data_IF_431249896363
#
_entry.id   IF_431249896363
#
_cell.length_a   1.000
_cell.length_b   1.000
_cell.length_c   1.000
_cell.angle_alpha   90.00
_cell.angle_beta   90.00
_cell.angle_gamma   90.00
#
_symmetry.space_group_name_H-M   'P 1'
#
loop_
_entity.id
_entity.type
_entity.pdbx_description
1 polymer ?
#
# COMPACT_ATOMS: atom_id res chain seq x y z
N UNK A 1 -20.94 16.38 -12.40
CA UNK A 1 -19.93 15.22 -12.15
C UNK A 1 -20.18 15.35 -10.63
N UNK A 2 -20.42 14.78 -9.65
CA UNK A 2 -20.47 14.37 -8.30
C UNK A 2 -19.42 15.17 -7.71
N UNK A 3 -19.21 16.04 -7.09
CA UNK A 3 -18.40 17.28 -6.83
C UNK A 3 -17.79 16.50 -5.18
N UNK A 4 -18.66 15.51 -4.58
CA UNK A 4 -18.62 14.88 -3.34
C UNK A 4 -17.18 13.74 -2.76
N UNK A 5 -16.55 13.54 -1.85
CA UNK A 5 -15.59 12.59 -1.20
C UNK A 5 -16.38 11.04 -1.33
N UNK A 6 -16.16 10.27 -2.20
CA UNK A 6 -16.43 8.93 -1.74
C UNK A 6 -16.70 8.13 -0.19
N UNK A 7 -17.27 8.62 0.38
CA UNK A 7 -17.65 8.26 1.73
C UNK A 7 -17.39 7.21 2.30
N UNK A 8 -18.58 6.30 1.62
CA UNK A 8 -18.91 5.21 1.62
C UNK A 8 -17.42 4.04 0.45
N UNK A 9 -17.22 4.21 -0.08
CA UNK A 9 -15.81 3.10 -0.40
C UNK A 9 -14.72 3.82 0.40
N UNK A 10 -14.57 5.08 1.09
CA UNK A 10 -13.00 5.40 2.14
C UNK A 10 -13.74 4.44 3.57
N UNK A 11 -14.94 4.57 4.06
CA UNK A 11 -15.00 3.82 5.25
C UNK A 11 -15.22 2.13 5.07
N UNK A 12 -15.38 1.83 3.72
CA UNK A 12 -14.95 -0.03 3.45
C UNK A 12 -13.56 -0.06 3.54
N UNK A 13 -12.76 1.07 2.68
CA UNK A 13 -11.27 1.00 3.02
C UNK A 13 -11.10 0.81 4.49
N UNK A 14 -11.33 1.80 5.14
CA UNK A 14 -11.10 1.90 6.80
C UNK A 14 -11.24 0.41 7.50
N UNK A 15 -12.47 -0.14 6.85
CA UNK A 15 -12.55 -1.26 7.65
C UNK A 15 -11.56 -2.38 7.31
N UNK A 16 -11.02 -2.34 6.66
CA UNK A 16 -9.48 -3.50 6.37
C UNK A 16 -8.39 -3.14 7.79
N UNK A 17 -8.75 -2.10 8.29
CA UNK A 17 -7.54 -1.64 9.46
C UNK A 17 -7.92 -2.21 10.88
N UNK A 18 -9.60 -2.64 10.92
CA UNK A 18 -10.16 -3.06 12.34
C UNK A 18 -9.77 -4.28 12.87
N UNK A 19 -9.36 -5.39 11.09
CA UNK A 19 -9.08 -6.65 10.94
C UNK A 19 -7.40 -7.01 11.46
N UNK A 20 -6.70 -6.16 11.43
CA UNK A 20 -5.18 -6.46 11.36
C UNK A 20 -4.37 -7.21 12.36
N UNK A 21 -5.21 -7.78 13.51
CA UNK A 21 -4.66 -8.93 14.28
C UNK A 21 -5.23 -10.21 13.17
N UNK A 22 -6.27 -10.77 12.40
CA UNK A 22 -6.02 -11.69 10.99
C UNK A 22 -5.45 -11.11 9.88
N UNK A 23 -5.47 -10.21 9.79
CA UNK A 23 -4.64 -10.02 8.29
C UNK A 23 -3.72 -8.90 7.87
N UNK A 24 -2.67 -9.67 8.91
CA UNK A 24 -1.44 -9.54 8.46
C UNK A 24 -0.64 -10.66 8.74
N UNK A 25 -0.83 -11.85 9.99
CA UNK A 25 -1.09 -13.26 10.15
C UNK A 25 -0.89 -13.76 8.71
N UNK A 26 -2.21 -13.95 8.19
CA UNK A 26 -2.68 -13.99 6.86
C UNK A 26 -1.81 -13.32 5.74
N UNK A 27 -1.21 -12.31 5.63
CA UNK A 27 -0.55 -12.13 4.44
C UNK A 27 0.77 -12.58 4.79
N UNK A 28 1.48 -12.34 5.96
CA UNK A 28 2.91 -13.37 6.03
C UNK A 28 2.61 -14.46 5.97
N UNK A 29 1.39 -15.19 5.86
CA UNK A 29 1.53 -17.03 6.21
C UNK A 29 1.60 -16.99 4.64
N UNK A 30 0.65 -15.93 3.78
CA UNK A 30 0.68 -16.19 2.23
C UNK A 30 2.06 -16.14 1.39
N UNK A 31 3.10 -15.05 2.01
CA UNK A 31 4.35 -14.45 2.01
C UNK A 31 4.95 -15.97 1.81
N UNK A 32 5.20 -16.63 3.45
CA UNK A 32 5.75 -17.59 3.32
C UNK A 32 5.61 -18.72 2.84
N UNK A 33 3.85 -18.69 2.70
CA UNK A 33 3.84 -20.43 1.15
C UNK A 33 4.33 -20.43 0.27
N UNK A 34 4.06 -18.71 -0.34
CA UNK A 34 4.56 -18.70 -1.87
C UNK A 34 6.28 -18.41 -2.10
N UNK A 35 6.57 -18.18 -0.73
CA UNK A 35 8.36 -18.19 -1.00
C UNK A 35 8.79 -19.50 -0.89
N UNK A 36 7.95 -20.45 -0.03
CA UNK A 36 8.12 -21.86 0.10
C UNK A 36 8.16 -22.65 -1.38
N UNK A 37 6.83 -22.29 -1.81
CA UNK A 37 6.56 -23.33 -3.41
C UNK A 37 8.05 -22.40 -3.84
N UNK A 38 8.11 -21.65 -4.45
CA UNK A 38 9.10 -21.20 -4.71
C UNK A 38 10.62 -21.44 -4.85
N UNK A 39 11.13 -22.36 -3.22
CA UNK A 39 11.86 -22.71 -2.54
C UNK A 39 12.18 -24.21 -3.21
N UNK A 40 10.93 -24.55 -3.15
CA UNK A 40 10.56 -26.30 -4.01
C UNK A 40 11.14 -26.08 -5.29
N UNK A 41 10.06 -25.26 -5.97
CA UNK A 41 10.35 -24.95 -7.62
C UNK A 41 11.93 -25.40 -7.86
N UNK A 42 12.72 -24.05 -7.10
CA UNK A 42 14.48 -24.22 -7.21
C UNK A 42 14.77 -25.25 -6.96
N UNK A 43 14.48 -26.01 -5.87
CA UNK A 43 15.05 -27.50 -5.39
C UNK A 43 14.89 -28.07 -6.44
N UNK A 44 13.61 -28.39 -6.88
CA UNK A 44 13.31 -29.52 -8.06
C UNK A 44 14.28 -29.23 -9.54
N UNK A 45 14.51 -27.69 -9.96
CA UNK A 45 15.43 -27.71 -11.19
C UNK A 45 16.62 -27.86 -10.54
N UNK A 46 17.15 -27.72 -9.54
CA UNK A 46 18.82 -27.73 -8.97
C UNK A 46 19.18 -28.84 -9.03
N UNK A 47 18.02 -30.06 -8.75
CA UNK A 47 18.40 -31.76 -8.63
C UNK A 47 18.28 -32.18 -9.95
N UNK A 48 18.15 -31.28 -10.79
CA UNK A 48 17.88 -32.01 -12.38
C UNK A 48 19.46 -31.65 -12.98
N UNK A 49 20.02 -30.66 -12.78
CA UNK A 49 21.13 -30.23 -13.10
C UNK A 49 22.21 -29.13 -11.93
N UNK A 50 23.11 -29.37 -11.57
CA UNK A 50 24.25 -28.67 -10.66
C UNK A 50 24.36 -27.33 -11.45
N UNK A 51 25.01 -27.52 -12.93
CA UNK A 51 24.92 -25.99 -13.32
C UNK A 51 24.14 -24.70 -13.84
N UNK A 52 22.81 -25.35 -13.69
CA UNK A 52 21.76 -24.48 -13.78
C UNK A 52 21.50 -23.69 -12.57
N UNK A 53 21.55 -23.58 -11.23
CA UNK A 53 21.36 -23.06 -9.62
C UNK A 53 21.24 -21.68 -10.02
N UNK A 54 22.05 -20.97 -10.69
CA UNK A 54 22.17 -19.22 -11.20
C UNK A 54 20.74 -19.04 -12.13
N UNK A 55 20.66 -19.69 -13.30
CA UNK A 55 19.27 -19.69 -13.98
C UNK A 55 18.15 -19.94 -13.33
N UNK A 56 18.28 -20.69 -12.69
CA UNK A 56 16.59 -21.46 -11.94
C UNK A 56 16.67 -20.22 -10.49
N UNK A 57 17.83 -19.55 -10.30
CA UNK A 57 17.37 -18.52 -9.23
C UNK A 57 17.12 -16.88 -9.84
N UNK A 58 17.56 -16.83 -11.28
CA UNK A 58 17.04 -15.90 -11.76
C UNK A 58 15.78 -15.63 -12.67
N UNK A 59 15.12 -17.11 -12.74
CA UNK A 59 13.74 -17.43 -13.22
C UNK A 59 13.18 -17.43 -11.98
N UNK A 60 13.56 -17.45 -10.71
CA UNK A 60 12.81 -17.36 -9.23
C UNK A 60 13.07 -15.91 -8.95
N UNK A 61 13.45 -15.23 -8.49
CA UNK A 61 13.53 -13.69 -8.59
C UNK A 61 12.93 -13.23 -9.66
N UNK A 62 12.59 -13.48 -11.08
CA UNK A 62 11.96 -12.94 -12.16
C UNK A 62 11.01 -13.14 -12.20
N UNK A 63 10.13 -13.98 -11.67
CA UNK A 63 8.91 -14.69 -11.25
C UNK A 63 8.26 -13.74 -9.99
N UNK A 64 9.45 -13.59 -8.52
CA UNK A 64 8.68 -12.69 -7.42
C UNK A 64 8.72 -11.52 -8.10
N UNK A 65 9.64 -10.75 -8.62
CA UNK A 65 9.33 -9.45 -8.69
C UNK A 65 8.06 -8.81 -9.67
N UNK A 66 7.82 -9.32 -10.33
CA UNK A 66 5.78 -9.03 -11.52
C UNK A 66 5.08 -9.38 -9.87
N UNK A 67 5.57 -10.61 -9.19
CA UNK A 67 4.49 -11.16 -8.17
C UNK A 67 3.81 -9.73 -7.29
N UNK A 68 5.59 -9.58 -6.87
CA UNK A 68 5.52 -8.86 -5.79
C UNK A 68 4.55 -7.06 -6.28
N UNK A 69 5.12 -6.92 -6.84
CA UNK A 69 4.58 -5.06 -8.20
C UNK A 69 3.02 -5.56 -8.35
N UNK A 70 2.60 -6.60 -8.56
CA UNK A 70 1.58 -7.06 -8.90
C UNK A 70 0.25 -6.87 -7.53
N UNK A 71 0.68 -7.76 -6.69
CA UNK A 71 -0.39 -8.25 -5.69
C UNK A 71 0.22 -8.20 -4.89
N UNK A 72 1.08 -8.24 -4.19
CA UNK A 72 1.84 -7.96 -2.59
C UNK A 72 2.17 -6.28 -2.48
N UNK A 73 2.58 -5.85 -3.05
CA UNK A 73 3.10 -4.64 -3.03
C UNK A 73 1.73 -3.50 -2.58
N UNK A 74 0.40 -3.94 -3.89
CA UNK A 74 -0.58 -3.16 -3.81
C UNK A 74 -1.70 -3.38 -2.57
N UNK A 75 -1.41 -4.80 -2.30
CA UNK A 75 -2.22 -5.18 -1.03
C UNK A 75 -1.89 -4.24 -0.09
N UNK A 76 -0.29 -4.52 0.22
CA UNK A 76 0.46 -3.88 1.05
C UNK A 76 -0.10 -2.35 1.58
N UNK A 77 0.11 -1.54 -0.19
CA UNK A 77 -0.65 -0.38 0.42
C UNK A 77 -1.62 -0.13 0.59
N UNK A 78 -2.41 -0.97 0.19
CA UNK A 78 -3.81 -0.84 0.92
C UNK A 78 -4.42 -1.08 2.46
N UNK A 79 -3.26 -1.95 2.92
CA UNK A 79 -3.60 -2.02 4.33
C UNK A 79 -2.74 -0.75 5.02
N UNK A 80 -1.98 0.14 4.36
CA UNK A 80 -1.29 0.97 5.01
C UNK A 80 -2.01 2.54 4.86
N UNK A 81 -2.82 2.26 3.86
CA UNK A 81 -4.22 3.70 3.19
C UNK A 81 -5.15 3.32 4.18
N UNK A 82 -5.55 1.86 4.61
CA UNK A 82 -6.67 2.02 5.72
C UNK A 82 -6.03 2.23 6.70
N UNK A 83 -5.78 1.82 7.27
CA UNK A 83 -5.25 3.11 8.71
C UNK A 83 -5.01 4.23 8.47
N UNK A 84 -4.53 5.11 7.55
CA UNK A 84 -4.64 6.25 7.32
C UNK A 84 -5.60 6.86 7.47
N UNK A 85 -6.74 6.30 6.50
CA UNK A 85 -8.19 6.45 6.07
C UNK A 85 -9.05 6.34 7.40
N UNK A 86 -8.64 5.17 8.18
CA UNK A 86 -10.04 5.29 9.13
C UNK A 86 -9.27 6.22 10.05
N UNK A 87 -7.83 6.92 10.71
CA UNK A 87 -7.62 7.84 11.29
C UNK A 87 -8.30 8.94 10.55
N UNK A 88 -8.59 9.56 9.68
CA UNK A 88 -8.59 10.53 8.71
C UNK A 88 -10.36 10.50 8.51
N UNK A 89 -11.18 9.83 8.51
CA UNK A 89 -12.49 9.66 9.17
C UNK A 89 -12.57 9.80 10.38
N UNK A 90 -12.24 9.16 11.77
CA UNK A 90 -12.35 9.52 12.53
C UNK A 90 -11.51 11.09 13.54
N UNK A 91 -11.21 11.63 12.79
CA UNK A 91 -10.42 12.96 13.09
C UNK A 91 -9.34 13.30 13.96
N UNK A 92 -8.74 12.36 13.76
CA UNK A 92 -7.43 12.00 14.74
C UNK A 92 -6.46 12.87 13.87
N UNK A 93 -5.94 13.67 14.93
CA UNK A 93 -4.99 15.42 14.78
C UNK A 93 -3.83 14.98 14.18
N UNK A 94 -3.58 13.44 13.99
CA UNK A 94 -2.61 13.42 13.21
C UNK A 94 -2.72 11.88 12.30
N UNK A 95 -3.03 11.94 11.20
CA UNK A 95 -3.14 10.48 10.71
C UNK A 95 -2.79 9.55 10.33
N UNK A 96 -1.36 10.36 9.62
CA UNK A 96 -0.07 9.87 9.14
C UNK A 96 0.85 9.14 10.92
N UNK A 97 0.76 9.51 11.88
CA UNK A 97 1.57 9.69 12.46
C UNK A 97 3.15 9.02 12.62
N UNK A 98 3.39 9.55 11.21
CA UNK A 98 4.35 10.01 10.50
C UNK A 98 4.98 11.39 9.89
N UNK A 99 5.65 11.46 9.32
CA UNK A 99 6.26 12.52 8.25
C UNK A 99 5.00 12.33 6.75
N UNK A 100 4.54 12.90 6.27
CA UNK A 100 3.42 12.73 5.12
C UNK A 100 4.27 13.01 4.42
N UNK A 101 4.22 11.97 3.58
CA UNK A 101 5.09 11.48 2.12
C UNK A 101 4.39 12.67 1.36
N UNK A 102 5.70 13.08 0.22
CA UNK A 102 5.38 14.31 -0.65
C UNK A 102 4.35 13.68 -1.82
N UNK A 103 3.34 14.69 -1.77
CA UNK A 103 2.14 14.45 -2.84
C UNK A 103 2.64 13.71 -3.82
N UNK A 104 3.33 13.44 -5.05
CA UNK A 104 3.53 12.55 -5.79
C UNK A 104 3.81 11.10 -5.30
N UNK A 105 4.62 11.08 -4.04
CA UNK A 105 4.79 9.53 -3.36
C UNK A 105 3.00 8.98 -3.07
N UNK A 106 2.41 9.99 -2.37
CA UNK A 106 1.24 10.22 -1.78
C UNK A 106 0.18 9.90 -3.20
N UNK A 107 -0.16 10.29 -4.27
CA UNK A 107 -0.59 9.68 -5.56
C UNK A 107 -0.27 8.45 -6.04
N UNK A 108 0.99 7.67 -5.73
CA UNK A 108 1.45 6.20 -5.80
C UNK A 108 0.71 5.41 -4.98
N UNK A 109 0.81 5.74 -4.05
CA UNK A 109 0.35 5.15 -2.59
C UNK A 109 -0.71 5.03 -2.69
N UNK A 110 -1.83 6.27 -3.16
CA UNK A 110 -3.47 5.61 -3.36
C UNK A 110 -3.86 4.95 -4.79
N UNK A 111 -2.70 5.24 -5.65
CA UNK A 111 -3.02 4.05 -7.03
C UNK A 111 -2.74 2.69 -6.75
N UNK A 112 -2.08 2.34 -6.24
CA UNK A 112 -1.66 1.03 -5.90
C UNK A 112 -2.80 0.46 -4.73
N UNK A 113 -3.17 1.18 -3.58
CA UNK A 113 -3.87 0.62 -2.59
C UNK A 113 -5.55 0.50 -3.32
N UNK A 114 -5.84 1.54 -4.21
CA UNK A 114 -7.15 1.43 -5.29
C UNK A 114 -7.00 -0.04 -6.15
N UNK A 115 -6.18 0.12 -6.91
CA UNK A 115 -5.75 -1.21 -7.46
C UNK A 115 -6.10 -2.37 -6.65
N UNK A 116 -5.30 -2.92 -5.57
CA UNK A 116 -5.76 -3.77 -4.81
C UNK A 116 -7.38 -3.71 -4.40
N UNK A 117 -7.70 -2.50 -4.19
CA UNK A 117 -8.96 -2.48 -3.67
C UNK A 117 -10.16 -3.01 -4.80
N UNK A 118 -9.74 -2.63 -5.60
CA UNK A 118 -10.51 -2.71 -7.19
C UNK A 118 -10.36 -4.72 -7.14
N UNK A 119 -9.51 -5.28 -7.11
CA UNK A 119 -8.78 -6.75 -7.57
C UNK A 119 -9.90 -7.15 -6.48
N UNK A 120 -10.53 -6.94 -5.18
CA UNK A 120 -10.72 -7.77 -3.99
C UNK A 120 -12.39 -7.26 -4.30
N UNK A 121 -12.89 -5.97 -4.75
CA UNK A 121 -14.36 -5.48 -4.83
C UNK A 121 -14.90 -5.86 -5.83
N UNK A 122 -16.32 -6.23 -6.50
CA UNK A 122 -16.93 -6.06 -7.34
C UNK A 122 -16.89 -4.86 -7.95
N UNK A 123 -17.13 -4.43 -9.47
CA UNK A 123 -16.77 -3.57 -10.38
C UNK A 123 -18.04 -2.20 -9.78
N UNK A 124 -19.08 -2.47 -9.39
CA UNK A 124 -19.58 -1.56 -8.81
C UNK A 124 -19.24 -0.77 -8.33
N UNK A 125 -18.33 -1.02 -6.98
CA UNK A 125 -17.54 -0.02 -5.82
C UNK A 125 -16.08 0.01 -6.26
N UNK A 126 -15.89 0.06 -7.82
CA UNK A 126 -14.31 0.39 -8.03
C UNK A 126 -13.89 1.81 -7.82
N UNK A 127 -13.05 2.28 -7.51
CA UNK A 127 -12.15 3.40 -7.03
C UNK A 127 -12.31 4.08 -8.65
N UNK A 128 -12.88 5.14 -9.31
CA UNK A 128 -11.89 5.91 -10.26
C UNK A 128 -10.80 6.48 -10.16
N UNK A 129 -10.32 6.75 -11.67
CA UNK A 129 -8.91 7.48 -11.81
C UNK A 129 -9.80 9.19 -11.48
N UNK A 130 -10.68 9.50 -10.84
CA UNK A 130 -11.15 10.89 -10.49
C UNK A 130 -11.18 10.65 -9.16
N UNK A 131 -11.81 10.02 -8.56
CA UNK A 131 -11.36 9.39 -6.75
C UNK A 131 -10.73 8.95 -6.31
N UNK A 132 -9.69 8.55 -6.89
CA UNK A 132 -8.20 8.40 -6.54
C UNK A 132 -7.75 9.71 -7.05
N UNK A 133 -7.62 10.82 -7.28
CA UNK A 133 -7.32 11.51 -6.95
C UNK A 133 -7.89 12.87 -6.50
N UNK A 134 -8.80 13.08 -5.90
CA UNK A 134 -9.87 13.47 -4.83
C UNK A 134 -9.19 13.05 -3.31
N UNK A 135 -9.06 11.19 -3.25
CA UNK A 135 -8.60 11.21 -2.01
C UNK A 135 -7.38 10.98 -1.74
N UNK A 136 -6.53 11.26 -2.84
CA UNK A 136 -4.98 11.83 -2.64
C UNK A 136 -4.83 13.31 -1.99
N UNK A 137 -5.93 14.22 -2.63
CA UNK A 137 -5.83 15.12 -2.33
C UNK A 137 -6.67 15.72 -0.75
N UNK A 138 -7.16 14.66 -1.01
CA UNK A 138 -8.24 14.96 0.89
C UNK A 138 -7.30 14.68 1.64
N UNK A 139 -6.21 13.40 1.39
CA UNK A 139 -5.30 13.33 2.32
C UNK A 139 -4.21 14.06 2.44
N UNK A 140 -3.70 14.25 1.06
CA UNK A 140 -2.69 16.07 1.26
C UNK A 140 -3.47 16.90 2.44
N UNK A 141 -4.52 17.16 2.44
CA UNK A 141 -4.83 18.40 3.03
C UNK A 141 -4.75 17.83 4.74
N UNK A 142 -4.81 16.78 4.99
CA UNK A 142 -4.42 16.30 6.46
C UNK A 142 -3.22 16.80 7.06
N UNK A 143 -3.34 16.94 8.69
CA UNK A 143 -1.79 17.21 9.40
C UNK A 143 -1.12 16.10 9.68
N UNK A 144 -0.03 16.34 9.71
CA UNK A 144 1.11 15.59 10.28
C UNK A 144 1.55 16.64 11.04
N UNK A 145 1.74 16.14 12.31
CA UNK A 145 2.72 16.83 13.33
C UNK A 145 4.34 16.90 13.06
N UNK A 146 4.72 16.14 12.48
CA UNK A 146 5.77 15.99 11.74
C UNK A 146 6.44 17.00 10.94
N UNK A 147 5.76 18.62 10.37
CA UNK A 147 6.81 19.34 10.15
C UNK A 147 7.56 20.54 10.81
N UNK A 148 9.06 19.64 10.46
CA UNK A 148 9.57 21.23 10.91
C UNK A 148 9.35 22.87 10.83
N UNK A 149 8.91 22.83 11.86
CA UNK A 149 8.90 24.21 11.48
C UNK A 149 10.24 25.08 10.85
N UNK A 150 9.86 24.89 9.32
CA UNK A 150 11.30 26.20 8.97
C UNK A 150 11.11 27.26 9.01
N UNK A 151 10.35 27.98 9.43
CA UNK A 151 9.74 29.48 9.93
C UNK A 151 10.27 29.98 11.44
N UNK A 152 11.17 29.23 11.91
CA UNK A 152 11.95 29.85 13.18
C UNK A 152 13.47 29.75 13.48
N UNK A 153 13.95 29.27 12.49
CA UNK A 153 15.64 29.22 12.18
C UNK A 153 16.29 30.23 11.90
N UNK A 154 15.43 31.70 10.83
CA UNK A 154 15.91 32.48 10.21
C UNK A 154 15.37 34.20 9.96
N UNK A 155 14.65 34.54 11.34
CA UNK A 155 14.70 35.54 11.48
C UNK A 155 14.80 36.31 12.86
N UNK A 156 15.64 36.00 13.89
CA UNK A 156 16.21 36.27 15.24
C UNK A 156 17.94 35.86 14.94
N UNK A 157 18.17 37.23 14.20
CA UNK A 157 19.55 37.81 14.72
C UNK A 157 19.43 38.90 13.50
N UNK A 158 19.08 39.66 13.16
CA UNK A 158 19.61 41.13 12.64
C UNK A 158 19.02 42.53 13.18
#
# INVERSE_FOLDING_TARGET
>A
MDNNLPIDKLEKIASYSKNKAKLYPTFFTGVIIFLYLLASSIAILVRLKWDDIAIGLLISMGTLLPIWIIILGPLLQLFNLSFIVDRALNNDTNPWRSRKPYFWLLKFYVFWASYAFNMINLRRNWISRYERKKIALWLNGQNDNNTPTVDKIFFEND
#
